data_IF_357799118256
#
_entry.id   IF_357799118256
#
_cell.length_a   1.000
_cell.length_b   1.000
_cell.length_c   1.000
_cell.angle_alpha   90.00
_cell.angle_beta   90.00
_cell.angle_gamma   90.00
#
_symmetry.space_group_name_H-M   'P 1'
#
loop_
_entity.id
_entity.type
_entity.pdbx_description
1 polymer ?
#
# COMPACT_ATOMS: atom_id res chain seq x y z
N UNK A 1 -64.89 29.26 17.94
CA UNK A 1 -64.71 28.81 16.63
C UNK A 1 -63.20 29.05 16.65
N UNK A 2 -62.64 27.63 16.20
CA UNK A 2 -61.10 27.82 15.48
C UNK A 2 -60.38 28.72 15.10
N UNK A 3 -59.29 28.64 16.00
CA UNK A 3 -57.60 28.99 15.39
C UNK A 3 -57.36 28.24 14.57
N UNK A 4 -56.71 28.34 13.43
CA UNK A 4 -55.68 27.15 12.30
C UNK A 4 -54.46 27.63 12.48
N UNK A 5 -53.80 26.79 13.23
CA UNK A 5 -52.42 26.53 13.01
C UNK A 5 -51.63 26.63 11.51
N UNK A 6 -50.80 27.20 11.00
CA UNK A 6 -49.83 26.51 10.11
C UNK A 6 -48.82 25.77 10.43
N UNK A 7 -48.66 24.32 9.56
CA UNK A 7 -48.20 23.16 9.47
C UNK A 7 -47.44 22.85 8.17
N UNK A 8 -46.65 23.11 7.80
CA UNK A 8 -46.72 23.03 6.16
C UNK A 8 -46.41 21.51 5.88
N UNK A 9 -46.34 20.84 5.00
CA UNK A 9 -46.38 19.59 4.63
C UNK A 9 -44.89 19.65 3.89
N UNK A 10 -43.80 19.21 4.70
CA UNK A 10 -42.67 19.14 4.17
C UNK A 10 -42.58 17.25 4.62
N UNK A 11 -42.77 16.43 3.66
CA UNK A 11 -42.45 15.06 3.90
C UNK A 11 -41.82 14.73 2.71
N UNK A 12 -40.32 14.84 3.29
CA UNK A 12 -39.09 15.20 2.84
C UNK A 12 -39.18 13.90 1.76
N UNK A 13 -38.50 13.69 0.66
CA UNK A 13 -38.05 12.50 -0.21
C UNK A 13 -37.12 11.46 0.46
N UNK A 14 -37.23 10.34 1.55
CA UNK A 14 -35.86 10.29 2.38
C UNK A 14 -36.22 8.50 1.83
N UNK A 15 -36.92 8.28 1.08
CA UNK A 15 -37.04 6.57 0.64
C UNK A 15 -36.05 5.39 0.02
N UNK A 16 -35.56 6.09 -1.03
CA UNK A 16 -35.06 5.60 -2.51
C UNK A 16 -33.40 5.18 -2.36
N UNK A 17 -32.75 5.80 -1.49
CA UNK A 17 -30.95 5.69 -1.82
C UNK A 17 -30.48 4.61 -1.37
N UNK A 18 -31.09 3.09 -0.72
CA UNK A 18 -30.60 2.30 -0.29
C UNK A 18 -30.34 0.87 -1.06
N UNK A 19 -31.16 0.86 -2.18
CA UNK A 19 -30.58 -0.12 -3.06
C UNK A 19 -29.41 0.35 -4.69
N UNK A 20 -29.25 1.69 -4.23
CA UNK A 20 -28.37 2.09 -5.34
C UNK A 20 -26.57 2.00 -5.35
N UNK A 21 -26.41 2.01 -3.80
CA UNK A 21 -24.99 1.42 -3.93
C UNK A 21 -24.56 0.14 -4.64
N UNK A 22 -25.00 -0.82 -4.91
CA UNK A 22 -24.81 -2.21 -5.56
C UNK A 22 -24.90 -1.97 -7.45
N UNK A 23 -25.58 -0.72 -7.69
CA UNK A 23 -25.65 -0.54 -9.33
C UNK A 23 -24.66 0.64 -9.26
N UNK A 24 -24.41 1.48 -8.26
CA UNK A 24 -23.25 2.33 -8.79
C UNK A 24 -22.38 2.08 -9.03
N UNK A 25 -21.40 0.59 -8.13
CA UNK A 25 -20.07 -0.01 -8.52
C UNK A 25 -19.97 -0.53 -9.70
N UNK A 26 -21.42 -0.91 -10.18
CA UNK A 26 -21.72 -1.53 -11.34
C UNK A 26 -21.54 -1.14 -12.81
N UNK A 27 -22.00 0.34 -12.99
CA UNK A 27 -22.43 1.11 -13.72
C UNK A 27 -20.69 1.56 -14.64
N UNK A 28 -20.57 1.18 -16.02
CA UNK A 28 -19.40 2.01 -16.41
C UNK A 28 -19.29 3.20 -15.94
N UNK A 29 -20.73 4.30 -16.17
CA UNK A 29 -20.33 5.79 -15.73
C UNK A 29 -19.81 5.75 -14.56
N UNK A 30 -20.64 5.31 -13.19
CA UNK A 30 -19.91 5.66 -12.02
C UNK A 30 -18.63 4.61 -12.30
N UNK A 31 -17.91 4.24 -12.47
CA UNK A 31 -16.79 3.78 -12.66
C UNK A 31 -15.92 4.88 -13.30
N UNK A 32 -16.04 5.16 -14.04
CA UNK A 32 -15.61 6.47 -14.95
C UNK A 32 -15.72 7.72 -14.02
N UNK A 33 -16.34 7.87 -13.00
CA UNK A 33 -16.52 9.20 -12.49
C UNK A 33 -15.83 9.01 -10.96
N UNK A 34 -15.58 7.66 -10.70
CA UNK A 34 -14.53 7.19 -9.38
C UNK A 34 -13.50 7.38 -9.89
N UNK A 35 -12.76 7.06 -11.12
CA UNK A 35 -11.38 6.72 -11.60
C UNK A 35 -11.41 8.58 -11.95
N UNK A 36 -11.86 9.47 -12.46
CA UNK A 36 -12.02 10.95 -12.48
C UNK A 36 -11.42 11.58 -11.40
N UNK A 37 -12.20 10.96 -9.55
CA UNK A 37 -12.29 11.68 -8.67
C UNK A 37 -10.61 11.15 -7.95
N UNK A 38 -10.12 9.96 -8.47
CA UNK A 38 -8.94 9.12 -8.18
C UNK A 38 -7.88 10.58 -9.01
N UNK A 39 -7.93 10.64 -10.26
CA UNK A 39 -7.48 11.16 -10.53
C UNK A 39 -6.71 12.55 -10.32
N UNK A 40 -8.09 13.37 -10.13
CA UNK A 40 -8.22 14.43 -9.37
C UNK A 40 -7.56 14.01 -8.24
N UNK A 41 -7.44 13.59 -7.02
CA UNK A 41 -7.10 13.38 -5.70
C UNK A 41 -5.15 13.25 -5.94
N UNK A 42 -5.18 11.95 -6.73
CA UNK A 42 -3.57 12.53 -7.13
C UNK A 42 -2.90 13.54 -7.61
N UNK A 43 -3.74 14.19 -8.55
CA UNK A 43 -3.23 15.62 -8.87
C UNK A 43 -2.98 16.57 -8.28
N UNK A 44 -4.22 17.04 -7.69
CA UNK A 44 -4.20 17.63 -5.95
C UNK A 44 -3.28 17.54 -5.52
N UNK A 45 -3.23 16.38 -4.75
CA UNK A 45 -2.37 15.78 -3.47
C UNK A 45 -0.21 16.32 -4.10
N UNK A 46 -0.07 16.05 -5.35
CA UNK A 46 1.11 16.85 -5.95
C UNK A 46 1.01 18.12 -6.24
N UNK A 47 -0.12 18.69 -6.47
CA UNK A 47 0.50 20.25 -6.60
C UNK A 47 0.44 21.16 -5.21
N UNK A 48 -0.51 20.50 -3.94
CA UNK A 48 -0.13 20.56 -2.85
C UNK A 48 0.81 20.18 -1.73
N UNK A 49 1.33 18.75 -1.87
CA UNK A 49 2.55 18.50 -1.01
C UNK A 49 3.46 18.35 -1.82
N UNK A 50 3.15 18.16 -3.26
CA UNK A 50 4.81 18.25 -3.64
C UNK A 50 5.32 16.38 -3.01
N UNK A 51 6.92 17.08 -2.73
CA UNK A 51 7.95 16.20 -2.30
C UNK A 51 7.69 16.14 -0.85
N UNK A 52 6.34 16.61 -0.23
CA UNK A 52 6.56 16.96 1.07
C UNK A 52 6.76 15.47 2.01
N UNK A 53 7.36 15.36 3.18
CA UNK A 53 7.58 14.09 4.12
C UNK A 53 6.14 14.20 4.14
N UNK A 54 5.81 13.24 4.70
CA UNK A 54 4.72 12.20 5.85
C UNK A 54 4.96 12.85 7.41
N UNK A 55 4.42 13.30 8.04
CA UNK A 55 4.69 13.59 9.43
C UNK A 55 5.58 12.28 10.10
N UNK A 56 6.94 13.39 10.73
CA UNK A 56 7.61 12.15 11.70
C UNK A 56 6.97 12.26 13.30
N UNK A 57 7.00 11.43 13.97
CA UNK A 57 7.20 11.11 15.21
C UNK A 57 8.11 11.16 16.12
N UNK A 58 8.14 11.82 18.01
CA UNK A 58 9.04 11.21 18.44
C UNK A 58 8.80 9.79 18.66
N UNK A 59 9.72 9.07 19.61
CA UNK A 59 9.81 7.95 20.00
C UNK A 59 8.79 7.72 21.74
N UNK A 60 7.70 9.01 22.30
CA UNK A 60 7.35 8.61 22.63
C UNK A 60 5.78 8.53 22.73
N UNK A 61 5.43 8.70 21.53
CA UNK A 61 4.39 8.58 20.68
C UNK A 61 4.51 7.16 19.62
N UNK A 62 5.19 6.42 19.87
CA UNK A 62 4.96 4.89 19.38
C UNK A 62 3.93 4.08 20.34
N UNK A 63 2.93 3.62 19.39
CA UNK A 63 1.50 3.01 19.87
C UNK A 63 2.12 1.84 20.56
N UNK A 64 1.63 1.54 22.23
CA UNK A 64 1.64 0.64 22.37
C UNK A 64 1.60 -0.98 22.34
N UNK A 65 0.49 -0.68 21.14
CA UNK A 65 -0.03 -2.28 19.94
C UNK A 65 -0.10 -1.01 18.93
N UNK A 66 1.21 -1.89 17.87
CA UNK A 66 0.89 -1.96 16.46
C UNK A 66 0.08 -3.23 15.74
N UNK A 67 -1.19 -3.04 15.46
CA UNK A 67 -1.61 -4.41 15.11
C UNK A 67 -1.81 -5.11 14.02
N UNK A 68 -1.41 -6.45 14.62
CA UNK A 68 -1.16 -7.21 12.74
C UNK A 68 -2.52 -7.19 12.47
N UNK A 69 -2.62 -6.59 10.84
CA UNK A 69 -3.94 -6.85 10.43
C UNK A 69 -3.77 -7.40 8.75
N UNK A 70 -4.67 -7.80 8.00
CA UNK A 70 -4.81 -8.70 6.84
C UNK A 70 -4.34 -10.29 7.01
N UNK A 71 -3.74 -10.61 6.24
CA UNK A 71 -2.62 -11.93 6.17
C UNK A 71 -1.52 -11.87 6.97
N UNK A 72 -1.64 -12.81 8.65
CA UNK A 72 -1.21 -12.77 9.68
C UNK A 72 0.40 -13.83 9.44
N UNK A 73 0.44 -14.80 8.23
CA UNK A 73 1.10 -15.81 8.35
C UNK A 73 1.07 -16.21 6.66
N UNK A 74 1.81 -16.29 6.00
CA UNK A 74 1.90 -16.74 4.35
C UNK A 74 2.12 -18.71 5.12
N UNK A 75 1.05 -19.43 4.33
CA UNK A 75 0.60 -20.93 4.61
C UNK A 75 1.70 -21.65 3.35
N UNK A 76 2.05 -20.75 2.64
CA UNK A 76 2.77 -21.27 1.61
C UNK A 76 4.12 -22.01 1.90
N UNK A 77 4.54 -23.39 1.72
CA UNK A 77 5.29 -24.16 2.24
C UNK A 77 6.73 -23.55 1.66
N UNK A 78 7.17 -22.84 0.37
CA UNK A 78 8.17 -22.38 0.31
C UNK A 78 8.47 -21.35 1.15
N UNK A 79 7.77 -20.25 1.34
CA UNK A 79 7.66 -19.12 3.07
C UNK A 79 7.99 -19.81 3.99
N UNK A 80 6.81 -20.99 4.04
CA UNK A 80 7.73 -21.87 6.04
C UNK A 80 9.14 -21.81 5.92
N UNK A 81 9.35 -22.83 4.90
CA UNK A 81 10.52 -23.09 4.87
C UNK A 81 11.76 -21.71 4.86
N UNK A 82 11.45 -21.05 4.62
CA UNK A 82 12.03 -19.54 4.78
C UNK A 82 12.45 -19.29 5.97
N UNK A 83 10.82 -19.03 6.58
CA UNK A 83 11.32 -18.81 8.60
C UNK A 83 11.85 -19.48 9.05
N UNK A 84 11.76 -20.92 8.93
CA UNK A 84 12.53 -22.01 9.92
C UNK A 84 14.14 -21.74 9.45
N UNK A 85 14.48 -21.21 8.43
CA UNK A 85 16.07 -20.95 7.72
C UNK A 85 16.38 -19.50 8.27
N UNK A 86 15.57 -18.95 9.29
CA UNK A 86 15.43 -17.27 9.63
C UNK A 86 16.04 -16.69 8.62
N UNK A 87 15.53 -16.80 7.01
CA UNK A 87 15.23 -16.02 6.17
C UNK A 87 16.46 -16.13 5.30
N UNK A 88 17.50 -16.90 5.55
CA UNK A 88 18.71 -16.93 4.97
C UNK A 88 19.02 -17.01 3.71
N UNK A 89 17.98 -18.14 3.17
CA UNK A 89 18.01 -18.16 1.77
C UNK A 89 17.20 -17.06 1.18
N UNK A 90 16.64 -16.15 1.72
CA UNK A 90 15.45 -15.63 1.25
C UNK A 90 16.15 -14.20 0.23
N UNK A 91 15.29 -14.32 -1.22
CA UNK A 91 15.82 -12.58 -1.65
C UNK A 91 15.09 -11.55 -2.69
N UNK A 92 14.95 -10.54 -2.28
CA UNK A 92 14.35 -9.56 -2.83
C UNK A 92 14.85 -9.48 -4.38
N UNK A 93 13.70 -10.15 -5.27
CA UNK A 93 13.84 -9.69 -7.33
C UNK A 93 13.67 -8.20 -7.22
N UNK A 94 14.72 -7.83 -8.02
CA UNK A 94 13.93 -6.40 -8.60
C UNK A 94 14.75 -6.34 -9.96
N UNK A 95 12.73 -6.22 -10.85
CA UNK A 95 13.09 -6.89 -12.49
C UNK A 95 12.12 -5.90 -13.06
N UNK A 96 11.68 -6.00 -14.12
CA UNK A 96 10.79 -5.69 -15.51
C UNK A 96 11.83 -4.15 -16.14
N UNK A 97 11.05 -3.58 -16.29
CA UNK A 97 11.81 -2.04 -16.62
C UNK A 97 12.78 -1.50 -16.16
N UNK A 98 13.98 -2.80 -16.17
CA UNK A 98 15.35 -2.34 -15.02
C UNK A 98 16.06 -2.25 -16.60
N UNK A 99 17.39 -1.76 -16.13
CA UNK A 99 18.61 -2.15 -17.40
C UNK A 99 19.81 -3.65 -16.36
N UNK A 100 19.38 -3.27 -15.02
CA UNK A 100 20.23 -4.35 -14.71
C UNK A 100 19.11 -4.93 -13.62
N UNK A 101 18.71 -6.14 -14.00
CA UNK A 101 17.79 -7.01 -13.03
C UNK A 101 19.04 -7.50 -11.77
N UNK A 102 18.00 -7.60 -10.31
CA UNK A 102 18.68 -8.05 -9.33
C UNK A 102 18.47 -8.60 -8.29
N UNK A 103 19.07 -9.71 -7.97
CA UNK A 103 18.66 -10.76 -6.51
C UNK A 103 19.40 -9.79 -5.10
N UNK A 104 18.72 -9.72 -4.41
CA UNK A 104 19.18 -9.36 -2.95
C UNK A 104 19.10 -10.00 -1.79
N UNK A 105 20.05 -10.51 -1.29
CA UNK A 105 20.08 -11.51 0.34
C UNK A 105 18.95 -10.11 1.29
N UNK A 106 18.46 -10.20 2.10
CA UNK A 106 18.87 -9.98 3.28
C UNK A 106 19.58 -9.24 4.08
N UNK A 107 20.58 -9.65 4.08
CA UNK A 107 21.71 -9.34 4.49
C UNK A 107 22.69 -8.09 3.84
N UNK A 108 22.43 -8.57 2.23
CA UNK A 108 23.24 -7.45 1.35
C UNK A 108 21.94 -6.30 1.26
N UNK A 109 20.71 -6.26 1.78
CA UNK A 109 19.73 -5.19 1.81
C UNK A 109 20.28 -4.26 3.31
N UNK A 110 20.51 -5.19 4.03
CA UNK A 110 20.42 -4.47 5.43
C UNK A 110 21.81 -3.65 5.32
N UNK A 111 22.80 -4.12 4.18
CA UNK A 111 24.32 -3.41 3.91
C UNK A 111 24.12 -1.94 3.67
N UNK A 112 22.58 -1.82 3.17
CA UNK A 112 22.72 -0.72 1.85
C UNK A 112 22.31 0.92 3.04
N UNK A 113 22.63 1.73 2.36
CA UNK A 113 21.98 3.06 3.34
C UNK A 113 20.66 2.51 3.61
N UNK A 114 20.54 2.80 5.01
CA UNK A 114 19.26 3.10 6.02
C UNK A 114 18.99 3.87 6.35
N UNK A 115 17.27 4.17 6.15
CA UNK A 115 16.55 4.97 6.48
C UNK A 115 15.90 4.72 7.62
N UNK A 116 15.88 4.96 8.66
CA UNK A 116 14.95 5.07 9.98
C UNK A 116 14.09 6.17 10.22
N UNK A 117 12.27 5.77 10.29
CA UNK A 117 11.50 7.19 10.43
C UNK A 117 10.69 6.51 11.27
N UNK A 118 10.14 7.57 12.22
CA UNK A 118 8.71 6.90 13.26
C UNK A 118 7.31 7.91 12.62
N UNK A 119 6.87 6.64 12.06
CA UNK A 119 5.46 7.04 11.43
C UNK A 119 4.30 6.45 11.55
N UNK A 120 3.19 7.31 11.40
CA UNK A 120 1.72 6.85 11.11
C UNK A 120 1.00 5.87 10.42
N UNK A 121 1.00 4.46 10.84
CA UNK A 121 0.04 3.78 9.60
C UNK A 121 -1.28 4.10 10.02
N UNK A 122 -2.23 4.18 8.62
CA UNK A 122 -3.67 5.09 9.12
C UNK A 122 -4.16 3.94 8.20
N UNK A 123 -5.04 3.35 8.89
CA UNK A 123 -5.84 1.96 8.14
C UNK A 123 -7.16 2.51 7.80
N UNK A 124 -7.83 1.63 6.38
CA UNK A 124 -9.17 1.93 6.23
C UNK A 124 -10.14 1.45 6.70
N UNK A 125 -10.07 0.53 7.94
CA UNK A 125 -10.70 0.30 8.70
C UNK A 125 -10.95 1.13 10.17
N UNK A 126 -10.62 2.53 10.03
CA UNK A 126 -10.70 3.27 10.88
C UNK A 126 -10.03 3.35 12.62
N UNK A 127 -8.52 2.93 12.29
CA UNK A 127 -7.77 2.48 13.05
C UNK A 127 -6.18 3.13 12.44
N UNK A 128 -5.67 3.61 13.70
CA UNK A 128 -3.78 3.97 13.27
C UNK A 128 -3.05 3.97 14.31
N UNK A 129 -2.33 3.67 14.10
CA UNK A 129 -0.56 3.04 14.76
C UNK A 129 0.47 3.71 14.27
N UNK A 130 1.12 4.29 15.44
CA UNK A 130 2.51 4.72 15.24
C UNK A 130 3.47 3.97 15.49
N UNK A 131 4.86 3.56 14.65
CA UNK A 131 5.75 3.42 15.36
C UNK A 131 6.91 3.44 14.69
N UNK A 132 7.88 2.88 14.83
CA UNK A 132 9.64 3.18 13.84
C UNK A 132 9.93 2.18 12.84
N UNK A 133 10.24 2.65 11.89
CA UNK A 133 10.44 1.63 10.94
C UNK A 133 12.17 1.85 9.77
N UNK A 134 12.81 1.12 10.37
CA UNK A 134 13.75 0.76 9.66
C UNK A 134 14.14 0.20 8.18
N UNK A 135 14.90 0.42 7.04
CA UNK A 135 14.82 -0.66 5.84
C UNK A 135 15.37 0.60 4.74
N UNK A 136 16.11 0.22 3.57
CA UNK A 136 16.33 0.76 2.47
C UNK A 136 15.10 1.44 1.95
N UNK A 137 15.61 2.77 0.98
CA UNK A 137 14.93 3.81 0.83
C UNK A 137 15.05 2.80 -0.77
N UNK A 138 13.68 2.84 -1.07
CA UNK A 138 13.20 2.32 -2.38
C UNK A 138 13.72 2.96 -3.41
N UNK A 139 13.85 4.49 -3.47
CA UNK A 139 14.56 4.71 -4.22
C UNK A 139 16.08 3.98 -5.19
N UNK A 140 17.32 4.10 -3.67
CA UNK A 140 17.93 3.83 -3.89
C UNK A 140 18.16 2.25 -4.87
N UNK A 141 17.44 1.13 -4.78
CA UNK A 141 17.15 -0.22 -5.17
C UNK A 141 17.02 0.38 -6.60
N UNK A 142 15.92 1.08 -7.10
CA UNK A 142 15.53 1.59 -8.30
C UNK A 142 16.32 2.21 -9.21
N UNK A 143 17.43 3.49 -8.98
CA UNK A 143 18.31 3.98 -8.88
C UNK A 143 19.42 2.78 -9.63
N UNK A 144 19.57 1.62 -8.75
CA UNK A 144 21.21 1.02 -8.70
C UNK A 144 20.39 0.00 -9.86
N UNK A 145 19.34 -0.53 -9.65
CA UNK A 145 18.83 -1.54 -10.68
C UNK A 145 19.05 -0.63 -12.71
N UNK A 146 19.07 0.67 -12.00
CA UNK A 146 18.64 1.59 -13.50
C UNK A 146 17.41 1.09 -14.29
N UNK A 147 16.45 1.71 -13.48
CA UNK A 147 14.81 2.25 -13.73
C UNK A 147 14.48 2.66 -15.40
N UNK A 148 14.03 2.42 -16.68
CA UNK A 148 14.38 2.84 -17.63
C UNK A 148 13.11 3.78 -17.46
N UNK A 149 13.18 4.97 -18.71
CA UNK A 149 12.18 5.80 -18.93
C UNK A 149 11.14 5.35 -19.12
N UNK A 150 10.72 4.11 -19.52
CA UNK A 150 9.03 3.75 -19.85
C UNK A 150 8.30 3.55 -18.56
N UNK A 151 9.32 3.00 -17.53
CA UNK A 151 8.42 2.58 -15.79
C UNK A 151 7.45 3.56 -15.36
N UNK A 152 6.49 3.05 -15.24
CA UNK A 152 5.37 4.15 -14.60
C UNK A 152 5.05 3.55 -13.29
N UNK A 153 5.18 2.44 -12.67
CA UNK A 153 4.79 1.92 -11.77
C UNK A 153 5.81 0.78 -11.13
N UNK A 154 5.88 0.93 -9.69
CA UNK A 154 6.67 -0.76 -9.25
C UNK A 154 5.41 -1.37 -8.52
N UNK A 155 5.64 -2.81 -9.06
CA UNK A 155 4.47 -3.98 -8.51
C UNK A 155 5.49 -4.18 -7.18
N UNK A 156 4.65 -5.23 -6.35
CA UNK A 156 4.97 -5.26 -5.22
C UNK A 156 4.72 -7.30 -5.31
N UNK A 157 4.82 -7.91 -5.72
CA UNK A 157 4.71 -9.11 -5.43
C UNK A 157 5.18 -10.02 -4.09
N UNK A 158 4.32 -10.61 -3.44
CA UNK A 158 4.18 -10.95 -1.75
C UNK A 158 4.15 -12.77 -1.59
N UNK A 159 4.90 -13.40 -1.05
CA UNK A 159 4.72 -14.62 -0.81
C UNK A 159 3.04 -15.14 0.11
N UNK A 160 2.19 -13.66 0.44
CA UNK A 160 0.59 -14.24 1.38
C UNK A 160 -0.02 -14.59 -0.40
N UNK A 161 -0.66 -15.22 0.03
CA UNK A 161 -2.47 -15.09 -0.44
C UNK A 161 -3.42 -14.57 0.44
N UNK A 162 -4.64 -14.74 -0.30
CA UNK A 162 -6.21 -14.68 0.09
C UNK A 162 -6.87 -15.28 -0.53
N UNK A 163 -7.16 -16.68 0.29
CA UNK A 163 -8.22 -17.88 -0.49
C UNK A 163 -7.55 -18.12 -2.02
N UNK A 164 -5.85 -18.72 -1.67
CA UNK A 164 -5.87 -18.77 -3.10
C UNK A 164 -5.46 -18.03 -4.41
N UNK A 165 -5.73 -16.55 -4.12
CA UNK A 165 -5.61 -15.52 -4.71
C UNK A 165 -4.07 -15.09 -4.27
N UNK A 166 -2.69 -14.76 -4.97
CA UNK A 166 -1.85 -14.10 -4.41
C UNK A 166 -1.76 -12.53 -4.61
N UNK A 167 -1.43 -12.27 -3.11
CA UNK A 167 -1.31 -11.37 -2.96
C UNK A 167 -0.59 -10.23 -3.66
N UNK A 168 -1.00 -9.16 -4.25
CA UNK A 168 -0.42 -7.65 -4.67
C UNK A 168 -0.15 -6.68 -4.43
N UNK A 169 0.46 -5.43 -4.57
CA UNK A 169 0.13 -4.44 -4.59
C UNK A 169 1.23 -3.58 -5.39
N UNK A 170 0.51 -1.99 -5.60
CA UNK A 170 1.02 -1.27 -6.85
C UNK A 170 1.01 0.44 -6.48
N UNK A 171 2.34 1.04 -6.47
CA UNK A 171 2.40 2.20 -6.70
C UNK A 171 2.91 2.83 -7.80
N UNK A 172 2.45 4.19 -8.00
CA UNK A 172 3.37 4.88 -8.99
C UNK A 172 4.80 4.99 -8.79
N UNK A 173 5.31 5.53 -9.85
CA UNK A 173 7.11 5.64 -9.84
C UNK A 173 7.50 6.69 -8.72
N UNK A 174 6.19 7.82 -8.82
CA UNK A 174 7.00 8.91 -7.93
C UNK A 174 6.84 8.91 -6.50
N UNK A 175 5.65 7.84 -5.92
CA UNK A 175 5.75 7.61 -4.76
C UNK A 175 6.92 6.41 -4.69
N UNK A 176 7.34 5.58 -5.17
CA UNK A 176 7.98 4.48 -4.89
C UNK A 176 9.27 5.26 -4.71
N UNK A 177 10.06 6.56 -5.64
CA UNK A 177 11.05 7.78 -5.69
C UNK A 177 10.56 8.52 -4.69
N UNK A 178 9.76 8.34 -3.40
CA UNK A 178 9.79 9.27 -2.78
C UNK A 178 10.60 8.97 -1.20
N UNK A 179 11.40 10.08 -0.86
CA UNK A 179 12.36 9.82 0.06
C UNK A 179 11.29 8.80 1.49
N UNK A 180 10.51 8.75 2.07
CA UNK A 180 9.84 7.81 2.85
C UNK A 180 9.34 6.83 2.65
N UNK A 181 9.68 6.34 1.26
CA UNK A 181 9.21 5.12 0.67
C UNK A 181 10.58 3.92 0.80
N UNK A 182 9.99 2.99 1.83
CA UNK A 182 11.03 2.33 2.05
C UNK A 182 11.14 0.87 2.27
N UNK A 183 11.51 0.08 1.63
CA UNK A 183 11.24 -1.69 2.27
C UNK A 183 12.13 -1.52 3.27
N UNK A 184 10.76 -2.18 4.55
CA UNK A 184 11.46 -1.95 5.68
C UNK A 184 11.55 -3.45 6.32
N UNK A 185 12.73 -3.99 7.13
CA UNK A 185 13.42 -4.86 7.76
C UNK A 185 13.05 -4.69 9.04
N UNK A 186 13.09 -3.75 9.80
CA UNK A 186 13.17 -3.93 11.29
C UNK A 186 11.76 -2.65 11.46
N UNK A 187 11.32 -3.08 12.75
CA UNK A 187 10.39 -1.98 13.46
C UNK A 187 10.51 -2.23 14.95
N UNK A 188 10.32 -0.81 15.76
CA UNK A 188 10.89 -0.65 17.22
C UNK A 188 12.21 -0.88 17.48
N UNK A 189 12.91 -1.11 16.58
CA UNK A 189 14.18 -1.59 17.05
C UNK A 189 14.23 -3.43 16.93
N UNK A 190 13.29 -3.92 16.70
CA UNK A 190 13.49 -5.38 16.23
C UNK A 190 13.36 -5.99 14.76
N UNK A 191 13.80 -7.30 14.40
CA UNK A 191 13.20 -7.77 13.28
C UNK A 191 11.69 -7.79 13.09
N UNK A 192 11.23 -7.49 11.58
CA UNK A 192 9.93 -7.50 11.83
C UNK A 192 9.75 -9.16 11.91
N UNK A 193 8.37 -9.31 12.82
CA UNK A 193 7.27 -10.84 13.37
C UNK A 193 7.09 -10.99 12.04
N UNK A 194 6.98 -12.19 11.84
CA UNK A 194 5.89 -13.16 10.57
C UNK A 194 5.08 -12.31 10.88
N UNK A 195 4.05 -11.82 11.49
CA UNK A 195 2.40 -10.93 11.25
C UNK A 195 2.54 -9.59 10.67
N UNK A 196 4.12 -9.20 10.81
CA UNK A 196 4.25 -7.39 10.87
C UNK A 196 4.83 -7.64 9.20
N UNK A 197 4.74 -8.93 8.71
CA UNK A 197 5.58 -8.99 7.33
C UNK A 197 7.18 -9.19 6.81
N UNK A 198 7.17 -10.18 7.93
CA UNK A 198 8.85 -10.58 7.81
C UNK A 198 8.93 -10.79 6.38
N UNK A 199 10.14 -11.34 5.47
CA UNK A 199 11.45 -10.66 6.28
C UNK A 199 11.08 -9.03 5.85
N UNK A 200 10.27 -8.56 5.03
CA UNK A 200 10.70 -7.69 4.01
C UNK A 200 9.35 -6.99 3.93
N UNK A 201 8.64 -5.63 4.47
CA UNK A 201 7.64 -4.98 4.19
C UNK A 201 7.71 -3.66 3.40
N UNK A 202 6.81 -3.57 2.90
CA UNK A 202 6.86 -1.85 1.96
C UNK A 202 6.20 -1.18 2.91
N UNK A 203 6.79 0.56 3.15
CA UNK A 203 6.23 1.55 4.08
C UNK A 203 5.98 2.40 2.99
N UNK A 204 5.03 2.86 2.40
CA UNK A 204 4.31 4.01 1.82
C UNK A 204 3.55 4.87 2.49
N UNK A 205 4.29 5.85 3.10
CA UNK A 205 3.44 6.56 4.49
C UNK A 205 2.95 7.99 4.11
N UNK A 206 2.46 8.12 2.97
CA UNK A 206 1.61 8.77 2.40
C UNK A 206 0.60 8.21 1.68
N UNK A 207 0.06 7.25 2.10
CA UNK A 207 -1.26 6.20 1.50
C UNK A 207 -1.69 5.33 2.51
N UNK A 208 -3.11 4.99 3.01
CA UNK A 208 -3.57 4.08 3.52
C UNK A 208 -3.06 2.61 3.77
N UNK A 209 -2.95 1.95 4.86
CA UNK A 209 -2.27 0.95 5.08
C UNK A 209 -2.75 -0.03 4.27
N UNK A 210 -3.61 -0.57 3.32
CA UNK A 210 -3.62 -1.48 2.42
C UNK A 210 -2.64 -1.93 1.53
N UNK A 211 -2.34 -0.55 0.96
CA UNK A 211 -0.84 0.08 0.04
C UNK A 211 0.08 -0.60 1.02
N UNK A 212 0.58 -0.97 1.70
CA UNK A 212 1.49 -1.19 2.46
C UNK A 212 2.14 -2.56 2.79
N UNK A 213 2.17 -3.21 1.57
CA UNK A 213 2.31 -4.74 1.19
C UNK A 213 3.56 -4.85 2.12
N UNK A 214 2.90 -6.33 2.88
CA UNK A 214 3.92 -7.16 3.26
C UNK A 214 4.65 -8.73 2.98
N UNK A 215 5.57 -9.42 3.50
CA UNK A 215 5.57 -10.56 2.71
C UNK A 215 6.19 -10.33 1.21
N UNK A 216 7.74 -8.85 0.66
CA UNK A 216 7.67 -8.54 -0.44
C UNK A 216 8.81 -9.40 -1.10
N UNK A 217 8.51 -9.99 -1.80
CA UNK A 217 9.81 -11.03 -2.62
C UNK A 217 10.12 -10.85 -3.92
N UNK A 218 9.18 -9.74 -4.70
CA UNK A 218 9.51 -8.90 -6.13
C UNK A 218 9.06 -7.88 -6.01
N UNK A 219 9.61 -7.05 -6.85
CA UNK A 219 9.11 -5.55 -7.36
C UNK A 219 9.61 -5.43 -8.38
N UNK A 220 8.77 -5.48 -9.07
CA UNK A 220 8.84 -5.11 -10.64
C UNK A 220 8.54 -3.49 -11.18
N UNK A 221 9.26 -3.42 -12.09
CA UNK A 221 8.86 -2.12 -12.36
C UNK A 221 8.28 -2.25 -14.11
N UNK A 222 6.76 -1.72 -13.86
CA UNK A 222 6.01 -2.07 -15.23
C UNK A 222 5.53 -0.57 -15.98
N UNK A 223 5.50 -0.93 -16.94
CA UNK A 223 4.87 1.00 -18.27
C UNK A 223 3.27 0.98 -17.96
N UNK A 224 2.25 -0.17 -17.14
CA UNK A 224 0.53 0.10 -17.20
C UNK A 224 0.45 -1.48 -16.31
N UNK A 225 -0.62 -0.94 -15.47
CA UNK A 225 -1.07 -2.33 -14.89
C UNK A 225 -2.06 -2.77 -15.41
N UNK A 226 -2.36 -2.45 -16.77
CA UNK A 226 -3.08 -3.39 -17.55
C UNK A 226 -2.92 -4.36 -17.56
N UNK A 227 -3.74 -5.80 -17.67
CA UNK A 227 -3.15 -7.39 -17.17
C UNK A 227 -2.46 -7.81 -16.76
N UNK A 228 -2.03 -7.16 -15.49
CA UNK A 228 -1.63 -7.61 -14.44
C UNK A 228 -2.85 -8.47 -13.37
N UNK A 229 -2.87 -9.02 -12.85
CA UNK A 229 -3.86 -9.60 -12.18
C UNK A 229 -5.80 -9.42 -12.66
N UNK A 230 -5.79 -8.90 -12.04
CA UNK A 230 -7.27 -8.33 -12.32
C UNK A 230 -7.27 -6.40 -13.10
N UNK A 231 -6.13 -6.36 -12.91
CA UNK A 231 -5.84 -4.70 -13.83
C UNK A 231 -5.86 -3.52 -12.78
N UNK A 232 -6.48 -4.10 -11.73
CA UNK A 232 -7.04 -2.50 -11.00
C UNK A 232 -5.68 -2.42 -10.02
N UNK A 233 -4.39 -2.82 -9.98
CA UNK A 233 -3.46 -2.35 -9.30
C UNK A 233 -3.27 -2.57 -8.58
N UNK A 234 -3.62 -3.61 -7.59
CA UNK A 234 -3.59 -4.21 -6.44
C UNK A 234 -4.51 -5.38 -5.79
N UNK A 235 -4.15 -6.05 -4.94
CA UNK A 235 -5.27 -7.12 -4.28
C UNK A 235 -6.55 -6.73 -4.07
N UNK A 236 -6.88 -5.30 -2.82
CA UNK A 236 -8.08 -5.36 -2.63
C UNK A 236 -8.29 -4.18 -3.40
N UNK A 237 -8.14 -3.37 -4.54
CA UNK A 237 -9.10 -2.99 -5.90
C UNK A 237 -9.78 -3.53 -6.59
N UNK A 238 -8.40 -4.96 -7.22
CA UNK A 238 -9.18 -6.11 -7.84
C UNK A 238 -10.54 -6.64 -7.09
N UNK A 239 -11.01 -7.23 -5.53
CA UNK A 239 -11.37 -7.99 -5.23
C UNK A 239 -12.52 -7.18 -4.27
N UNK A 240 -12.14 -6.16 -4.01
CA UNK A 240 -12.58 -5.11 -3.06
C UNK A 240 -13.14 -3.88 -3.28
N UNK A 241 -12.58 -3.53 -4.40
CA UNK A 241 -13.08 -2.37 -5.11
C UNK A 241 -12.72 -1.02 -4.46
N UNK A 242 -11.39 -1.32 -4.08
CA UNK A 242 -10.45 0.01 -2.76
C UNK A 242 -9.98 1.01 -4.19
N UNK A 243 -9.82 2.09 -3.62
CA UNK A 243 -9.50 2.86 -4.78
C UNK A 243 -7.75 2.50 -4.77
N UNK A 244 -7.46 2.65 -6.37
CA UNK A 244 -6.15 2.92 -6.40
C UNK A 244 -4.98 3.55 -5.96
N UNK A 245 -4.95 4.83 -6.12
CA UNK A 245 -4.64 5.79 -5.14
C UNK A 245 -5.30 5.97 -3.51
N UNK A 246 -4.47 5.70 -2.77
CA UNK A 246 -4.67 6.17 -1.39
C UNK A 246 -4.12 7.15 -0.71
N UNK A 247 -4.22 8.11 -1.30
CA UNK A 247 -3.37 9.45 -1.06
C UNK A 247 -4.01 10.01 0.70
N UNK A 248 -3.14 10.20 1.39
CA UNK A 248 -3.22 11.01 2.45
C UNK A 248 -2.49 12.63 3.03
#
# INVERSE_FOLDING_TARGET
MSGFSRRGLLVGSGGLLLSGCDRITTSPTARSLLSLGEKASRSAQRLVAGNALAPEFSAADISPVFRVNGNTRPTAAAYLAQVERGFADWRLTVDGLVAKPMAMSLAQLRALPQRTQITRHDCVEGWSAIAQWTGVPLALLLHGAGALPQARYAVFHCADDFSGKPYYESIDLAEALHPQTILAHTMNGQPLSVGHGAPLRLRVERQLGYKQAKYVMRVELVASLTGLYGGKGGYWEDHSGYQWWAGI
#
